data_IF_898555537340
#
_entry.id   IF_898555537340
#
_cell.length_a   1.000
_cell.length_b   1.000
_cell.length_c   1.000
_cell.angle_alpha   90.00
_cell.angle_beta   90.00
_cell.angle_gamma   90.00
#
_symmetry.space_group_name_H-M   'P 1'
#
loop_
_entity.id
_entity.type
_entity.pdbx_description
1 polymer ?
#
# COMPACT_ATOMS: atom_id res chain seq x y z
N UNK A 1 39.79 52.88 -13.07
CA UNK A 1 39.19 51.11 -13.29
C UNK A 1 38.38 50.93 -11.75
N UNK A 2 37.23 50.62 -11.96
CA UNK A 2 36.40 49.61 -11.86
C UNK A 2 35.19 49.31 -11.34
N UNK A 3 34.68 51.05 -10.91
CA UNK A 3 33.08 50.62 -10.78
C UNK A 3 32.23 50.32 -12.02
N UNK A 4 32.62 49.85 -12.82
CA UNK A 4 32.08 49.26 -13.76
C UNK A 4 31.83 48.45 -13.85
N UNK A 5 32.53 46.76 -13.75
CA UNK A 5 33.09 45.77 -13.57
C UNK A 5 31.98 45.26 -11.91
N UNK A 6 32.09 45.75 -11.09
CA UNK A 6 31.08 45.51 -9.96
C UNK A 6 29.78 45.64 -10.63
N UNK A 7 29.06 46.54 -11.43
CA UNK A 7 27.75 46.28 -11.78
C UNK A 7 27.15 46.06 -12.35
N UNK A 8 28.30 44.82 -13.31
CA UNK A 8 28.32 44.17 -14.64
C UNK A 8 27.96 42.80 -13.59
N UNK A 9 29.06 42.38 -12.64
CA UNK A 9 28.71 41.16 -11.99
C UNK A 9 27.37 41.16 -11.12
N UNK A 10 26.86 42.34 -10.26
CA UNK A 10 25.30 42.21 -9.91
C UNK A 10 24.88 42.27 -10.90
N UNK A 11 24.56 42.67 -11.82
CA UNK A 11 23.55 42.15 -12.72
C UNK A 11 23.34 40.64 -13.58
N UNK A 12 24.08 40.23 -13.54
CA UNK A 12 24.31 38.64 -13.68
C UNK A 12 23.30 37.83 -12.79
N UNK A 13 23.85 38.48 -11.16
CA UNK A 13 22.83 37.29 -10.45
C UNK A 13 21.70 37.75 -9.79
N UNK A 14 21.19 38.10 -10.96
CA UNK A 14 19.62 38.69 -10.94
C UNK A 14 18.54 38.15 -11.60
N UNK A 15 19.20 37.39 -12.92
CA UNK A 15 18.54 36.78 -13.95
C UNK A 15 18.69 34.98 -13.71
N UNK A 16 18.84 34.56 -12.62
CA UNK A 16 18.56 33.13 -12.12
C UNK A 16 17.21 32.96 -11.78
N UNK A 17 16.04 33.54 -12.07
CA UNK A 17 14.83 33.09 -11.65
C UNK A 17 14.87 31.35 -12.56
N UNK A 18 15.24 30.35 -11.66
CA UNK A 18 14.92 29.26 -12.01
C UNK A 18 13.29 29.12 -11.88
N UNK A 19 12.68 28.81 -12.75
CA UNK A 19 11.21 28.58 -12.97
C UNK A 19 11.23 27.01 -12.54
N UNK A 20 11.40 26.56 -11.19
CA UNK A 20 10.81 25.39 -10.85
C UNK A 20 9.63 25.15 -11.84
N UNK A 21 10.15 23.98 -12.39
CA UNK A 21 8.87 23.20 -13.59
C UNK A 21 7.82 23.24 -11.84
N UNK A 22 6.79 23.81 -12.63
CA UNK A 22 5.55 23.54 -11.66
C UNK A 22 5.18 21.51 -11.99
N UNK A 23 5.50 20.89 -11.09
CA UNK A 23 4.77 19.62 -11.63
C UNK A 23 2.46 19.93 -11.68
N UNK A 24 2.60 20.10 -12.58
CA UNK A 24 1.23 20.11 -12.63
C UNK A 24 0.49 19.03 -12.79
N UNK A 25 0.40 18.95 -11.23
CA UNK A 25 -0.27 17.64 -11.09
C UNK A 25 -1.84 16.98 -12.49
N UNK A 26 -0.94 16.37 -13.39
CA UNK A 26 -2.06 15.67 -14.29
C UNK A 26 -3.32 15.48 -13.56
N UNK A 27 -4.53 15.71 -13.97
CA UNK A 27 -5.42 14.82 -13.67
C UNK A 27 -5.82 13.46 -13.95
N UNK A 28 -5.83 12.64 -12.93
CA UNK A 28 -5.02 11.23 -12.67
C UNK A 28 -6.53 10.50 -13.31
N UNK A 29 -7.39 10.82 -14.11
CA UNK A 29 -8.37 10.08 -14.26
C UNK A 29 -8.71 10.08 -16.11
N UNK A 30 -7.83 10.27 -16.99
CA UNK A 30 -8.19 10.26 -18.37
C UNK A 30 -7.40 8.86 -19.07
N UNK A 31 -6.29 8.00 -18.44
CA UNK A 31 -6.45 6.89 -19.02
C UNK A 31 -7.23 5.71 -18.68
N UNK A 32 -8.21 5.48 -19.43
CA UNK A 32 -9.03 3.96 -18.77
C UNK A 32 -7.96 3.21 -19.89
N UNK A 33 -6.96 2.84 -19.55
CA UNK A 33 -5.95 1.60 -20.20
C UNK A 33 -6.97 0.19 -19.50
N UNK A 34 -7.14 -0.44 -20.34
CA UNK A 34 -8.18 -1.77 -19.34
C UNK A 34 -6.64 -2.32 -18.91
N UNK A 35 -7.03 -2.50 -17.35
CA UNK A 35 -5.85 -3.49 -16.37
C UNK A 35 -5.99 -4.76 -17.51
N UNK A 36 -5.26 -4.92 -17.27
CA UNK A 36 -5.08 -6.56 -18.07
C UNK A 36 -5.46 -7.67 -17.15
N UNK A 37 -6.55 -8.86 -18.42
CA UNK A 37 -6.83 -9.99 -17.46
C UNK A 37 -6.08 -10.82 -17.08
N UNK A 38 -6.41 -11.33 -15.76
CA UNK A 38 -5.33 -12.21 -15.12
C UNK A 38 -5.97 -13.52 -14.63
N UNK A 39 -7.11 -13.25 -14.78
CA UNK A 39 -8.41 -14.60 -14.94
C UNK A 39 -7.33 -16.38 -14.76
N UNK A 40 -6.77 -16.29 -15.89
CA UNK A 40 -5.78 -17.19 -16.36
C UNK A 40 -4.91 -17.83 -15.19
N UNK A 41 -4.38 -16.57 -14.27
CA UNK A 41 -3.43 -17.31 -13.51
C UNK A 41 -4.01 -17.17 -11.55
N UNK A 42 -3.10 -18.49 -11.42
CA UNK A 42 -4.18 -19.31 -10.33
C UNK A 42 -3.33 -18.81 -9.18
N UNK A 43 -1.83 -17.99 -8.73
CA UNK A 43 -1.70 -17.58 -7.55
C UNK A 43 -0.62 -16.06 -8.22
N UNK A 44 -0.15 -15.61 -7.14
CA UNK A 44 0.49 -14.52 -7.28
C UNK A 44 1.63 -14.36 -5.71
N UNK A 45 2.94 -14.10 -5.90
CA UNK A 45 3.82 -13.80 -5.01
C UNK A 45 4.45 -12.45 -5.20
N UNK A 46 5.10 -12.30 -4.25
CA UNK A 46 5.62 -10.36 -4.76
C UNK A 46 6.35 -10.21 -3.18
N UNK A 47 6.53 -8.96 -3.50
CA UNK A 47 7.19 -8.21 -1.91
C UNK A 47 7.01 -6.88 -2.11
N UNK A 48 7.06 -6.09 -1.20
CA UNK A 48 6.96 -4.80 -1.13
C UNK A 48 7.26 -3.85 0.56
N UNK A 49 6.52 -2.78 0.89
CA UNK A 49 6.95 -2.41 1.51
C UNK A 49 5.51 -1.21 2.18
N UNK A 50 5.18 -0.71 3.41
CA UNK A 50 4.64 0.05 4.25
C UNK A 50 5.90 0.76 4.90
N UNK A 51 4.99 2.24 4.16
CA UNK A 51 5.43 3.65 4.91
C UNK A 51 4.29 3.97 5.68
N UNK A 52 4.60 4.66 7.16
CA UNK A 52 3.42 5.38 7.64
C UNK A 52 3.96 6.51 8.24
N UNK A 53 3.17 7.57 8.15
CA UNK A 53 3.93 8.55 8.45
C UNK A 53 2.36 9.32 9.10
N UNK A 54 2.64 10.25 10.45
CA UNK A 54 1.47 10.74 11.11
C UNK A 54 2.42 10.12 12.59
N UNK A 55 1.08 10.12 13.50
CA UNK A 55 0.82 9.57 14.65
C UNK A 55 2.09 7.94 14.62
N UNK A 56 1.58 7.31 14.01
CA UNK A 56 2.83 6.38 13.69
C UNK A 56 3.20 6.35 12.67
N UNK A 57 4.57 6.62 12.74
CA UNK A 57 5.87 6.30 11.92
C UNK A 57 6.69 4.90 11.82
N UNK A 58 6.74 4.69 10.51
CA UNK A 58 7.54 3.33 10.48
C UNK A 58 7.53 2.85 9.25
N UNK A 59 8.23 2.24 8.80
CA UNK A 59 8.47 1.54 7.35
C UNK A 59 8.63 -0.22 7.83
N UNK A 60 7.87 -0.76 7.26
CA UNK A 60 8.07 -2.08 7.07
C UNK A 60 7.97 -3.05 5.94
N UNK A 61 8.87 -3.58 5.73
CA UNK A 61 8.85 -4.73 4.41
C UNK A 61 8.02 -5.89 4.83
N UNK A 62 7.39 -6.78 3.47
CA UNK A 62 7.12 -7.51 3.39
C UNK A 62 7.19 -8.53 2.04
N UNK A 63 6.50 -9.53 2.29
CA UNK A 63 6.39 -10.87 1.47
C UNK A 63 5.59 -11.19 1.42
N UNK A 64 4.64 -11.54 0.20
CA UNK A 64 3.17 -12.23 0.10
C UNK A 64 3.55 -12.99 -1.02
N UNK A 65 2.31 -14.18 -0.66
CA UNK A 65 1.50 -14.95 -1.92
C UNK A 65 0.51 -15.01 -1.72
N UNK A 66 -0.31 -14.78 -2.23
CA UNK A 66 -1.69 -15.23 -2.64
C UNK A 66 -2.27 -16.13 -3.84
N UNK A 67 -3.53 -16.66 -3.36
CA UNK A 67 -3.84 -17.35 -4.65
C UNK A 67 -5.86 -16.18 -4.80
N UNK A 68 -6.45 -16.54 -5.58
CA UNK A 68 -7.87 -15.77 -5.54
C UNK A 68 -8.65 -15.39 -4.30
N UNK A 69 -8.72 -17.01 -3.34
CA UNK A 69 -9.55 -16.81 -2.02
C UNK A 69 -8.38 -17.13 -0.92
N UNK A 70 -6.88 -16.97 -0.91
CA UNK A 70 -6.50 -16.35 0.45
C UNK A 70 -5.18 -15.64 0.01
N UNK A 71 -4.97 -14.71 0.91
CA UNK A 71 -3.29 -14.21 0.56
C UNK A 71 -2.90 -14.20 2.03
N UNK A 72 -1.51 -14.75 2.16
CA UNK A 72 -0.87 -14.88 3.04
C UNK A 72 0.37 -13.61 3.26
N UNK A 73 0.57 -12.55 3.99
CA UNK A 73 1.69 -11.62 4.20
C UNK A 73 2.45 -11.66 5.39
N UNK A 74 3.42 -11.45 5.10
CA UNK A 74 4.78 -12.01 6.75
C UNK A 74 5.13 -10.21 6.08
N UNK A 75 4.98 -9.44 7.37
CA UNK A 75 6.02 -8.26 7.68
C UNK A 75 6.86 -8.62 8.17
N UNK A 76 8.49 -7.76 7.79
CA UNK A 76 9.58 -7.75 8.63
C UNK A 76 9.85 -6.59 8.99
N UNK A 77 10.78 -5.92 9.96
CA UNK A 77 11.13 -4.47 10.66
C UNK A 77 12.26 -4.68 9.55
N UNK A 78 12.90 -2.84 9.71
CA UNK A 78 14.08 -2.85 8.99
C UNK A 78 15.63 -3.55 8.97
N UNK A 79 15.33 -4.43 9.84
CA UNK A 79 16.98 -5.55 10.26
C UNK A 79 16.10 -6.52 10.15
N UNK A 80 14.92 -7.05 9.20
CA UNK A 80 14.70 -8.12 8.64
C UNK A 80 13.95 -9.10 9.57
N UNK A 81 13.75 -9.23 10.81
CA UNK A 81 12.95 -9.64 12.20
C UNK A 81 11.60 -9.86 11.32
N UNK A 82 10.63 -10.77 11.90
CA UNK A 82 9.57 -11.12 11.49
C UNK A 82 8.79 -10.32 12.57
N UNK A 83 7.78 -9.36 11.92
CA UNK A 83 7.41 -8.75 13.00
C UNK A 83 5.08 -9.58 12.95
N UNK A 84 4.89 -9.30 12.22
CA UNK A 84 3.35 -9.83 12.13
C UNK A 84 2.94 -10.57 10.88
N UNK A 85 2.40 -11.30 11.15
CA UNK A 85 1.67 -12.64 9.57
C UNK A 85 0.47 -12.36 9.92
N UNK A 86 -0.12 -12.20 8.39
CA UNK A 86 -1.30 -12.47 8.14
C UNK A 86 -2.25 -12.81 6.78
N UNK A 87 -2.92 -13.37 7.30
CA UNK A 87 -4.08 -14.34 6.27
C UNK A 87 -5.12 -13.40 6.33
N UNK A 88 -5.29 -13.45 4.47
CA UNK A 88 -6.71 -12.44 4.17
C UNK A 88 -7.24 -13.18 3.58
N UNK A 89 -8.40 -13.76 3.73
CA UNK A 89 -9.65 -14.62 3.29
C UNK A 89 -10.72 -13.56 2.86
N UNK A 90 -11.77 -13.88 1.89
CA UNK A 90 -12.76 -12.61 1.25
C UNK A 90 -13.21 -12.11 2.70
N UNK A 91 -13.32 -11.85 3.74
CA UNK A 91 -14.56 -11.39 4.80
C UNK A 91 -13.47 -11.43 6.13
N UNK A 92 -12.65 -12.00 6.09
CA UNK A 92 -11.69 -12.19 7.30
C UNK A 92 -9.82 -11.61 7.39
N UNK A 93 -9.17 -11.31 8.47
CA UNK A 93 -8.19 -11.27 8.62
C UNK A 93 -7.95 -12.20 9.98
N UNK A 94 -7.06 -12.86 9.91
CA UNK A 94 -6.28 -13.19 11.33
C UNK A 94 -4.49 -13.07 11.29
N UNK A 95 -4.06 -12.65 12.72
CA UNK A 95 -3.31 -11.62 12.19
C UNK A 95 -2.35 -12.19 13.29
N UNK A 96 -0.84 -12.83 13.52
CA UNK A 96 -0.20 -13.30 14.38
C UNK A 96 1.00 -12.13 14.31
N UNK A 97 1.31 -11.79 15.54
CA UNK A 97 2.04 -10.59 16.23
C UNK A 97 3.32 -11.86 16.60
N UNK A 98 4.00 -11.87 15.66
CA UNK A 98 5.14 -12.56 16.01
C UNK A 98 6.83 -11.74 16.99
N UNK A 99 6.44 -10.92 16.88
CA UNK A 99 7.51 -10.46 18.33
C UNK A 99 7.03 -10.55 19.62
N UNK A 100 5.69 -10.92 19.89
CA UNK A 100 5.00 -10.91 21.38
C UNK A 100 4.47 -12.25 21.07
N UNK A 101 4.11 -13.08 19.99
CA UNK A 101 3.75 -14.51 19.85
C UNK A 101 2.29 -14.38 20.62
N UNK A 102 1.86 -13.51 20.15
CA UNK A 102 0.35 -12.94 20.10
C UNK A 102 -0.74 -13.67 19.11
N UNK A 103 -2.04 -13.72 19.13
CA UNK A 103 -2.90 -13.40 17.74
C UNK A 103 -3.91 -12.30 18.19
N UNK A 104 -3.97 -11.70 16.90
CA UNK A 104 -4.22 -10.21 17.23
C UNK A 104 -5.99 -10.35 17.01
N UNK A 105 -6.73 -9.93 17.89
CA UNK A 105 -8.06 -9.71 17.32
C UNK A 105 -8.30 -8.58 16.54
N UNK A 106 -9.74 -8.21 16.15
CA UNK A 106 -10.19 -6.86 15.01
C UNK A 106 -9.46 -6.00 15.93
N UNK A 107 -9.99 -5.56 16.73
CA UNK A 107 -9.33 -4.37 16.96
C UNK A 107 -8.21 -4.29 17.18
N UNK A 108 -7.28 -4.98 17.52
CA UNK A 108 -5.60 -4.83 17.40
C UNK A 108 -4.71 -4.36 16.13
N UNK A 109 -5.57 -5.55 15.00
CA UNK A 109 -5.36 -5.05 13.61
C UNK A 109 -5.80 -3.88 12.81
N UNK A 110 -7.13 -3.32 13.35
CA UNK A 110 -7.35 -2.22 13.12
C UNK A 110 -6.46 -0.99 13.84
N UNK A 111 -5.77 -0.97 15.15
CA UNK A 111 -4.82 0.16 15.62
C UNK A 111 -3.66 -0.18 14.47
N UNK A 112 -3.24 -1.35 14.59
CA UNK A 112 -1.89 -1.87 13.90
C UNK A 112 -1.71 -1.62 12.00
N UNK A 113 -2.82 -1.50 11.39
CA UNK A 113 -2.77 -1.35 10.12
C UNK A 113 -4.62 -0.61 9.92
N UNK A 114 -3.86 0.82 10.33
CA UNK A 114 -5.34 1.40 10.26
C UNK A 114 -6.22 1.40 9.28
N UNK A 115 -5.86 1.39 7.96
CA UNK A 115 -6.02 1.35 6.51
C UNK A 115 -6.93 0.20 6.19
N UNK A 116 -7.03 -0.54 7.35
CA UNK A 116 -8.02 -1.85 7.05
C UNK A 116 -9.49 -1.03 7.75
N UNK A 117 -9.79 0.11 8.30
CA UNK A 117 -10.79 0.73 8.11
C UNK A 117 -11.64 1.09 6.70
N UNK A 118 -10.29 1.27 5.97
CA UNK A 118 -10.71 1.73 4.42
C UNK A 118 -11.01 0.80 3.85
N UNK A 119 -10.04 -0.25 4.14
CA UNK A 119 -10.59 -1.22 2.45
C UNK A 119 -10.70 -2.79 3.45
N UNK A 120 -11.88 -3.58 2.54
CA UNK A 120 -12.66 -4.69 2.86
C UNK A 120 -10.55 -5.75 2.65
N UNK A 121 -10.43 -7.20 3.25
CA UNK A 121 -9.55 -7.84 3.04
C UNK A 121 -9.42 -8.43 1.34
N UNK A 122 -10.33 -8.84 0.84
CA UNK A 122 -10.74 -8.76 -0.64
C UNK A 122 -9.92 -7.56 -1.35
N UNK A 123 -10.17 -6.31 -1.41
CA UNK A 123 -9.69 -5.47 -2.02
C UNK A 123 -7.97 -5.50 -1.79
N UNK A 124 -7.60 -5.50 -0.58
CA UNK A 124 -6.10 -5.85 -0.20
C UNK A 124 -5.64 -7.03 -1.32
N UNK A 125 -6.25 -8.08 -1.35
CA UNK A 125 -5.83 -9.41 -2.21
C UNK A 125 -6.19 -8.75 -3.50
N UNK A 126 -6.82 -8.14 -3.66
CA UNK A 126 -7.25 -7.34 -5.28
C UNK A 126 -5.92 -6.85 -5.42
N UNK A 127 -5.43 -5.70 -5.06
CA UNK A 127 -4.29 -5.02 -4.92
C UNK A 127 -3.21 -5.64 -4.84
N UNK A 128 -2.82 -6.68 -4.61
CA UNK A 128 -1.52 -7.40 -4.31
C UNK A 128 -1.83 -8.22 -5.48
N UNK A 129 -3.17 -8.46 -6.69
CA UNK A 129 -2.29 -8.91 -7.62
C UNK A 129 -2.15 -7.72 -8.80
N UNK A 130 -2.24 -6.42 -8.46
CA UNK A 130 -2.18 -5.06 -9.10
C UNK A 130 -3.13 -5.07 -10.18
N UNK A 131 -4.81 -4.95 -9.48
CA UNK A 131 -5.23 -4.91 -10.14
C UNK A 131 -6.38 -3.75 -8.98
N UNK A 132 -7.17 -2.53 -9.30
CA UNK A 132 -8.39 -2.06 -8.95
C UNK A 132 -9.28 -2.69 -8.07
N UNK A 133 -9.54 -2.61 -6.68
CA UNK A 133 -10.62 -3.07 -6.38
C UNK A 133 -12.04 -2.11 -6.93
N UNK A 134 -12.82 -3.72 -6.80
CA UNK A 134 -14.31 -3.13 -7.80
C UNK A 134 -14.79 -1.98 -7.17
N UNK A 135 -15.13 -1.85 -5.79
CA UNK A 135 -15.60 -0.59 -4.92
C UNK A 135 -14.75 0.18 -5.39
N UNK A 136 -13.80 0.79 -6.11
CA UNK A 136 -12.74 1.65 -6.46
C UNK A 136 -12.85 2.09 -7.83
N UNK A 137 -13.18 1.31 -8.53
CA UNK A 137 -13.31 1.17 -10.02
C UNK A 137 -15.01 1.31 -10.48
N UNK A 138 -15.95 1.08 -9.96
CA UNK A 138 -17.35 1.65 -10.48
C UNK A 138 -17.98 2.52 -9.78
N UNK A 139 -18.36 3.34 -10.53
CA UNK A 139 -18.83 4.70 -10.30
C UNK A 139 -20.18 4.71 -9.49
N UNK A 140 -20.93 3.32 -9.44
CA UNK A 140 -22.03 3.32 -8.95
C UNK A 140 -21.77 3.04 -7.22
N UNK A 141 -20.55 2.32 -7.16
CA UNK A 141 -19.92 1.98 -5.59
C UNK A 141 -19.88 3.04 -5.56
N UNK A 142 -18.78 3.55 -5.78
CA UNK A 142 -17.91 4.86 -5.70
C UNK A 142 -19.05 5.95 -5.09
N UNK A 143 -20.08 6.45 -5.29
CA UNK A 143 -20.76 7.13 -5.02
C UNK A 143 -22.04 6.98 -3.74
N UNK A 144 -22.75 5.77 -3.89
CA UNK A 144 -23.05 4.89 -2.42
C UNK A 144 -22.10 4.63 -1.34
N UNK A 145 -20.94 4.84 -1.49
CA UNK A 145 -19.42 4.63 -0.31
C UNK A 145 -19.24 5.52 -0.28
N UNK A 146 -19.07 7.13 -0.81
CA UNK A 146 -17.95 7.77 -0.52
C UNK A 146 -18.64 8.49 0.96
N UNK A 147 -19.37 8.40 1.59
CA UNK A 147 -20.13 8.42 3.03
C UNK A 147 -19.37 7.72 3.93
N UNK A 148 -18.94 6.69 3.63
CA UNK A 148 -18.47 5.60 4.45
C UNK A 148 -16.97 5.35 4.76
N UNK A 149 -16.36 6.05 4.28
CA UNK A 149 -15.04 5.76 3.95
C UNK A 149 -14.16 6.91 4.49
N UNK A 150 -13.00 6.86 5.44
CA UNK A 150 -12.55 7.41 6.61
C UNK A 150 -11.40 8.05 6.20
N UNK A 151 -12.00 8.50 4.53
CA UNK A 151 -10.47 9.29 3.79
C UNK A 151 -10.01 9.11 2.39
N UNK A 152 -9.59 9.17 1.42
CA UNK A 152 -8.36 9.13 0.17
C UNK A 152 -8.01 8.22 0.35
N UNK A 153 -8.11 7.19 -1.10
CA UNK A 153 -7.40 6.34 -1.68
C UNK A 153 -6.61 6.90 -2.87
N UNK A 154 -6.16 6.67 -3.08
CA UNK A 154 -5.47 6.88 -4.30
C UNK A 154 -4.66 5.31 -5.03
N UNK A 155 -4.84 5.29 -6.30
CA UNK A 155 -3.66 4.40 -7.06
C UNK A 155 -3.00 4.59 -7.74
N UNK A 156 -1.82 4.10 -7.80
CA UNK A 156 -0.57 4.72 -8.74
C UNK A 156 -0.44 3.46 -9.73
N UNK A 157 -0.35 3.07 -11.19
CA UNK A 157 0.07 1.59 -12.28
C UNK A 157 1.36 1.91 -12.57
N UNK A 158 1.67 1.03 -13.03
CA UNK A 158 3.34 0.97 -13.78
C UNK A 158 2.92 0.28 -14.72
N UNK A 159 3.49 0.32 -16.06
CA UNK A 159 3.22 -0.41 -17.12
C UNK A 159 4.61 -1.02 -16.91
N UNK A 160 3.98 -2.95 -17.01
CA UNK A 160 4.77 -4.17 -16.90
C UNK A 160 4.54 -4.66 -18.15
N UNK A 161 5.68 -6.08 -18.31
CA UNK A 161 4.98 -7.19 -19.37
C UNK A 161 3.08 -7.83 -19.55
N UNK A 162 2.56 -7.66 -17.96
CA UNK A 162 1.61 -8.07 -18.23
C UNK A 162 0.40 -6.73 -18.79
N UNK A 163 0.85 -5.73 -19.04
CA UNK A 163 0.37 -4.58 -19.10
C UNK A 163 0.30 -3.45 -17.80
N UNK A 164 -0.38 -2.39 -17.18
CA UNK A 164 -0.77 -1.26 -16.24
C UNK A 164 -1.02 -2.26 -15.38
N UNK A 165 -0.11 -2.34 -14.33
CA UNK A 165 -0.22 -3.16 -13.03
C UNK A 165 -0.36 -1.68 -11.92
N UNK A 166 -1.04 -2.04 -10.95
CA UNK A 166 -1.07 -0.98 -9.47
C UNK A 166 0.32 -1.67 -8.72
N UNK A 167 1.13 -0.40 -8.55
CA UNK A 167 2.12 -0.67 -7.71
C UNK A 167 2.30 0.17 -6.48
N UNK A 168 1.41 1.15 -6.26
CA UNK A 168 1.37 2.14 -5.46
C UNK A 168 -0.40 2.78 -4.48
N UNK A 169 -0.25 2.66 -3.83
CA UNK A 169 -1.56 2.48 -2.97
C UNK A 169 -1.36 3.84 -1.85
N UNK A 170 -2.25 4.54 -1.89
CA UNK A 170 -1.89 5.68 -0.83
C UNK A 170 -3.38 5.88 0.00
N UNK A 171 -2.96 5.61 1.07
CA UNK A 171 -4.21 5.91 2.28
C UNK A 171 -4.10 7.38 2.81
N UNK A 172 -4.98 8.53 2.86
CA UNK A 172 -5.02 9.52 3.20
C UNK A 172 -6.17 9.78 4.24
N UNK A 173 -5.86 9.63 5.66
CA UNK A 173 -7.24 9.02 6.61
C UNK A 173 -7.61 10.69 6.66
N UNK A 174 -8.99 10.30 7.36
CA UNK A 174 -9.68 12.11 7.15
C UNK A 174 -9.22 12.70 8.00
N UNK A 175 -8.46 12.66 9.06
CA UNK A 175 -8.07 13.38 10.33
C UNK A 175 -6.55 13.94 9.70
N UNK A 176 -6.27 13.65 8.68
CA UNK A 176 -5.03 13.81 7.85
C UNK A 176 -4.05 13.37 8.74
N UNK A 177 -3.84 12.77 9.75
CA UNK A 177 -2.89 12.47 11.04
C UNK A 177 -2.48 11.46 10.54
N UNK A 178 -2.97 10.71 9.54
CA UNK A 178 -1.70 9.46 9.16
C UNK A 178 -2.25 9.08 7.69
N UNK A 179 -1.10 9.01 7.09
CA UNK A 179 -0.94 8.66 5.78
C UNK A 179 0.03 7.38 5.49
N UNK A 180 -0.92 6.28 4.74
CA UNK A 180 -0.06 4.95 4.88
C UNK A 180 0.16 5.19 3.37
N UNK A 181 1.36 5.00 2.70
CA UNK A 181 1.64 3.98 1.33
C UNK A 181 1.84 3.13 1.51
N UNK A 182 1.13 1.88 0.60
CA UNK A 182 1.76 0.60 0.58
C UNK A 182 2.72 0.63 -0.88
N UNK A 183 3.23 0.22 -0.93
CA UNK A 183 4.25 -0.24 -2.53
C UNK A 183 4.68 -1.54 -2.82
N UNK A 184 4.26 -1.79 -4.10
CA UNK A 184 4.94 -3.45 -4.33
C UNK A 184 6.01 -3.26 -5.19
N UNK A 185 6.89 -4.17 -4.72
CA UNK A 185 8.12 -3.93 -5.78
C UNK A 185 8.76 -4.94 -6.33
N UNK A 186 7.95 -6.18 -6.32
CA UNK A 186 7.89 -7.05 -7.44
C UNK A 186 6.29 -7.83 -7.55
N UNK A 187 6.42 -8.92 -8.43
CA UNK A 187 5.18 -9.63 -8.60
C UNK A 187 5.77 -10.47 -9.68
N UNK A 188 5.58 -12.02 -8.76
CA UNK A 188 5.67 -13.13 -10.00
C UNK A 188 4.10 -13.96 -10.27
N UNK A 189 3.45 -14.29 -11.10
CA UNK A 189 2.51 -15.13 -11.04
C UNK A 189 2.90 -16.29 -11.50
N UNK A 190 2.34 -17.40 -10.99
CA UNK A 190 1.82 -18.88 -10.91
C UNK A 190 3.64 -19.46 -10.55
N UNK A 191 3.93 -18.90 -9.68
CA UNK A 191 5.17 -19.31 -9.32
C UNK A 191 4.70 -20.37 -8.02
N UNK A 192 5.75 -20.83 -8.43
CA UNK A 192 5.71 -22.28 -7.26
C UNK A 192 6.44 -21.73 -5.73
N UNK A 193 5.28 -22.07 -4.39
CA UNK A 193 5.42 -21.25 -3.67
C UNK A 193 6.91 -22.00 -2.69
N UNK A 194 7.16 -21.48 -2.05
CA UNK A 194 8.04 -21.37 -1.42
C UNK A 194 7.19 -22.25 0.04
N UNK A 195 7.43 -23.16 1.31
CA UNK A 195 6.24 -23.48 2.20
C UNK A 195 6.25 -22.04 3.08
N UNK A 196 5.02 -22.02 2.87
CA UNK A 196 5.04 -20.66 3.65
C UNK A 196 3.92 -21.75 4.88
N UNK A 197 3.90 -20.91 6.02
CA UNK A 197 2.89 -20.97 7.37
C UNK A 197 1.61 -20.80 6.70
N UNK A 198 0.74 -21.61 6.66
CA UNK A 198 -0.28 -21.56 5.95
C UNK A 198 -1.86 -21.15 7.05
N UNK A 199 -1.01 -21.30 8.16
CA UNK A 199 -2.12 -21.09 9.75
C UNK A 199 -1.38 -20.65 10.81
N UNK A 200 -1.70 -19.93 11.53
CA UNK A 200 -1.45 -19.71 12.42
C UNK A 200 -1.88 -20.75 13.71
N UNK A 201 -0.81 -21.11 14.48
CA UNK A 201 -0.77 -22.30 15.88
C UNK A 201 -1.31 -21.58 16.15
N UNK A 202 -2.69 -22.80 16.63
CA UNK A 202 -3.54 -23.21 17.30
C UNK A 202 -2.96 -22.82 19.22
N UNK A 203 -2.19 -22.85 19.36
CA UNK A 203 -0.96 -22.55 20.35
C UNK A 203 -0.83 -20.79 20.76
N UNK A 204 -0.95 -20.48 19.95
CA UNK A 204 -0.70 -18.79 20.19
C UNK A 204 -1.93 -18.00 20.39
N UNK A 205 -1.59 -17.48 21.81
CA UNK A 205 -3.22 -17.38 23.10
C UNK A 205 -3.16 -15.72 21.60
N UNK A 206 -4.64 -15.37 22.34
CA UNK A 206 -4.89 -14.16 21.92
C UNK A 206 -4.55 -13.28 22.73
N UNK A 207 -4.55 -12.25 21.80
CA UNK A 207 -4.00 -10.68 22.78
C UNK A 207 -4.57 -10.03 23.96
N UNK A 208 -4.04 -10.29 25.48
CA UNK A 208 -4.96 -9.78 26.39
C UNK A 208 -5.21 -8.02 26.10
N UNK A 209 -6.37 -8.29 26.00
CA UNK A 209 -6.58 -6.71 26.18
C UNK A 209 -6.53 -6.54 27.93
N UNK A 210 -5.74 -5.45 28.52
CA UNK A 210 -5.58 -5.13 29.83
C UNK A 210 -6.91 -3.86 29.88
N UNK A 211 -7.87 -4.26 30.39
CA UNK A 211 -9.18 -3.47 30.44
C UNK A 211 -8.98 -2.96 31.77
#
# INVERSE_FOLDING_TARGET
MNKLFYAFILFILITGCTQLPSIESEPYLEQRTAFPNLDDKKSCRGKGYIISQGEMKGRLNFTFTSTRDTAFIQFKDLIGRKTLFLILSDKSIDAWDMLHNQRYDKASILISLPFFEMIQPDDMRTFLWGEIPKIFSDPDIIKNQSEQISGEIQFRSNQTEHGPLVEHVTFNMKDERQKIELVLMDREYDAQYPHLIRKIPDSIPPIKVNS
#
